data_IF_531387670448
#
_entry.id   IF_531387670448
#
_cell.length_a   1.000
_cell.length_b   1.000
_cell.length_c   1.000
_cell.angle_alpha   90.00
_cell.angle_beta   90.00
_cell.angle_gamma   90.00
#
_symmetry.space_group_name_H-M   'P 1'
#
loop_
_entity.id
_entity.type
_entity.pdbx_description
1 polymer ?
#
# COMPACT_ATOMS: atom_id res chain seq x y z
N UNK A 1 -19.98 17.27 -6.79
CA UNK A 1 -20.75 18.62 -6.38
C UNK A 1 -20.38 19.02 -4.74
N UNK A 2 -20.20 17.44 -4.12
CA UNK A 2 -20.25 17.52 -2.31
C UNK A 2 -18.91 16.97 -2.29
N UNK A 3 -18.14 16.63 -2.87
CA UNK A 3 -16.26 16.12 -2.27
C UNK A 3 -15.31 17.50 -2.34
N UNK A 4 -16.47 18.47 -2.52
CA UNK A 4 -14.81 19.73 -2.67
C UNK A 4 -14.99 20.05 -0.85
N UNK A 5 -16.34 20.26 -0.35
CA UNK A 5 -16.32 20.73 0.83
C UNK A 5 -15.78 20.27 2.32
N UNK A 6 -15.62 18.62 2.10
CA UNK A 6 -15.57 17.39 3.03
C UNK A 6 -13.65 17.59 2.74
N UNK A 7 -13.13 18.30 1.85
CA UNK A 7 -11.15 18.09 1.72
C UNK A 7 -10.58 19.54 1.53
N UNK A 8 -11.11 19.90 3.05
CA UNK A 8 -9.71 20.83 3.31
C UNK A 8 -7.91 20.22 2.94
N UNK A 9 -7.66 20.90 1.47
CA UNK A 9 -6.75 20.89 0.90
C UNK A 9 -4.98 20.73 1.56
N UNK A 10 -5.58 21.14 2.70
CA UNK A 10 -4.23 21.16 3.95
C UNK A 10 -4.45 19.60 4.93
N UNK A 11 -5.46 18.83 4.94
CA UNK A 11 -5.92 17.46 4.96
C UNK A 11 -5.45 16.19 4.48
N UNK A 12 -5.05 16.94 3.37
CA UNK A 12 -4.46 15.60 2.28
C UNK A 12 -3.23 15.32 2.64
N UNK A 13 -2.26 16.11 3.78
CA UNK A 13 -1.36 15.50 3.51
C UNK A 13 -1.14 14.92 4.67
N UNK A 14 -2.11 14.87 5.54
CA UNK A 14 -2.25 13.73 6.89
C UNK A 14 -1.95 12.17 6.45
N UNK A 15 -1.11 11.56 6.62
CA UNK A 15 -1.32 9.86 6.37
C UNK A 15 -2.57 9.28 6.81
N UNK A 16 -3.19 9.70 7.53
CA UNK A 16 -4.24 9.32 8.09
C UNK A 16 -5.63 9.57 7.59
N UNK A 17 -5.69 10.48 6.49
CA UNK A 17 -6.68 10.77 5.27
C UNK A 17 -6.96 9.63 4.39
N UNK A 18 -5.16 9.54 4.05
CA UNK A 18 -5.52 8.39 2.47
C UNK A 18 -5.49 7.14 2.99
N UNK A 19 -5.70 6.52 4.25
CA UNK A 19 -6.70 5.24 5.38
C UNK A 19 -8.08 4.82 5.02
N UNK A 20 -8.53 6.26 4.89
CA UNK A 20 -10.11 5.89 4.98
C UNK A 20 -10.69 6.58 3.80
N UNK A 21 -10.14 6.82 2.62
CA UNK A 21 -10.69 6.88 1.16
C UNK A 21 -10.76 5.86 0.64
N UNK A 22 -11.76 5.04 -0.11
CA UNK A 22 -11.44 4.30 -1.15
C UNK A 22 -10.95 4.85 -2.27
N UNK A 23 -10.13 3.60 -2.51
CA UNK A 23 -9.26 3.73 -3.97
C UNK A 23 -10.25 4.52 -5.09
N UNK A 24 -11.42 4.09 -4.74
CA UNK A 24 -12.19 4.87 -6.08
C UNK A 24 -12.26 6.80 -5.60
N UNK A 25 -12.41 6.99 -4.36
CA UNK A 25 -12.32 8.08 -4.43
C UNK A 25 -10.76 8.82 -4.64
N UNK A 26 -9.58 8.08 -4.21
CA UNK A 26 -8.41 8.86 -4.91
C UNK A 26 -8.10 8.48 -6.51
N UNK A 27 -9.05 7.83 -6.96
CA UNK A 27 -8.98 7.92 -8.47
C UNK A 27 -9.38 8.63 -8.85
N UNK A 28 -10.60 9.13 -8.53
CA UNK A 28 -11.64 10.60 -8.72
C UNK A 28 -10.89 11.85 -8.50
N UNK A 29 -10.04 11.84 -6.96
CA UNK A 29 -9.48 12.81 -6.97
C UNK A 29 -8.14 12.85 -8.36
N UNK A 30 -7.54 11.97 -8.47
CA UNK A 30 -6.16 12.17 -9.13
C UNK A 30 -6.57 12.06 -10.61
N UNK A 31 -8.41 11.94 -11.29
CA UNK A 31 -8.34 12.60 -12.49
C UNK A 31 -9.00 13.56 -12.56
N UNK A 32 -9.42 14.63 -11.53
CA UNK A 32 -9.30 16.05 -11.17
C UNK A 32 -8.72 17.01 -11.57
N UNK A 33 -7.19 16.81 -11.18
CA UNK A 33 -6.25 17.66 -11.77
C UNK A 33 -4.92 16.97 -11.66
N UNK A 34 -3.52 17.43 -12.52
CA UNK A 34 -2.27 16.86 -12.28
C UNK A 34 -1.76 17.17 -10.78
N UNK A 35 -2.07 18.24 -9.86
CA UNK A 35 -1.54 18.45 -9.12
C UNK A 35 -2.20 17.70 -7.32
N UNK A 36 -3.68 16.79 -7.83
CA UNK A 36 -4.02 16.38 -7.44
C UNK A 36 -3.27 14.66 -7.48
N UNK A 37 -3.28 14.49 -8.61
CA UNK A 37 -2.63 12.89 -8.64
C UNK A 37 -1.30 13.21 -8.05
N UNK A 38 -0.70 14.13 -8.14
CA UNK A 38 0.71 14.51 -7.27
C UNK A 38 0.56 14.39 -6.14
N UNK A 39 -0.55 15.57 -5.32
CA UNK A 39 -0.71 15.24 -3.80
C UNK A 39 -0.95 13.18 -3.96
N UNK A 40 -2.10 12.45 -4.18
CA UNK A 40 -2.65 11.19 -4.14
C UNK A 40 -1.15 10.26 -4.28
N UNK A 41 -0.09 11.00 -5.15
CA UNK A 41 0.85 9.91 -5.27
C UNK A 41 2.16 10.16 -4.35
N UNK A 42 2.05 11.29 -3.59
CA UNK A 42 3.11 11.28 -2.35
C UNK A 42 2.22 11.15 -1.08
N UNK A 43 0.53 11.32 -0.92
CA UNK A 43 0.41 10.51 0.02
C UNK A 43 -0.14 8.35 0.26
N UNK A 44 0.25 8.25 -1.34
CA UNK A 44 0.47 6.57 -1.50
C UNK A 44 1.93 6.57 -1.24
N UNK A 45 2.63 7.29 -0.73
CA UNK A 45 4.27 6.49 -0.72
C UNK A 45 4.25 5.51 0.84
N UNK A 46 2.98 5.69 1.98
CA UNK A 46 3.21 4.64 2.84
C UNK A 46 1.85 4.50 2.91
N UNK A 47 1.55 3.09 2.89
CA UNK A 47 0.51 2.39 2.91
C UNK A 47 0.46 1.43 3.93
N UNK A 48 -0.91 2.17 4.67
CA UNK A 48 -1.44 0.95 6.00
C UNK A 48 -2.75 -0.03 5.59
N UNK A 49 -2.03 -0.68 5.99
CA UNK A 49 -3.36 -1.53 5.22
C UNK A 49 -4.19 -2.46 6.21
N UNK A 50 -3.58 -2.43 7.42
CA UNK A 50 -4.31 -2.88 8.97
C UNK A 50 -5.90 -2.80 9.30
N UNK A 51 -6.65 -1.50 8.43
CA UNK A 51 -7.91 -1.23 8.70
C UNK A 51 -8.55 -1.91 7.66
N UNK A 52 -8.19 -2.34 6.73
CA UNK A 52 -8.99 -3.34 5.13
C UNK A 52 -8.91 -4.62 5.62
N UNK A 53 -8.69 -5.27 7.08
CA UNK A 53 -8.90 -6.75 7.24
C UNK A 53 -8.62 -7.56 5.67
N UNK A 54 -9.45 -8.49 5.81
CA UNK A 54 -9.32 -9.52 4.90
C UNK A 54 -9.57 -8.78 3.57
N UNK A 55 -9.60 -7.44 3.01
CA UNK A 55 -9.50 -6.83 2.06
C UNK A 55 -8.07 -5.85 1.73
N UNK A 56 -7.16 -6.26 2.12
CA UNK A 56 -5.82 -5.74 2.41
C UNK A 56 -5.53 -6.19 1.10
N UNK A 57 -5.00 -7.14 1.15
CA UNK A 57 -4.56 -8.24 -0.10
C UNK A 57 -5.23 -7.62 -1.13
N UNK A 58 -6.25 -7.69 -1.17
CA UNK A 58 -7.02 -7.26 -2.76
C UNK A 58 -6.64 -5.65 -3.02
N UNK A 59 -6.76 -4.70 -2.09
CA UNK A 59 -6.34 -3.48 -1.97
C UNK A 59 -5.03 -3.06 -2.41
N UNK A 60 -4.00 -3.95 -2.09
CA UNK A 60 -2.27 -3.85 -2.13
C UNK A 60 -2.27 -3.93 -3.40
N UNK A 61 -3.14 -5.16 -4.27
CA UNK A 61 -2.68 -5.32 -5.33
C UNK A 61 -2.98 -4.46 -6.67
N UNK A 62 -4.03 -4.20 -5.95
CA UNK A 62 -4.67 -2.69 -7.57
C UNK A 62 -4.36 -1.89 -7.00
N UNK A 63 -3.69 -1.20 -5.51
CA UNK A 63 -3.08 0.06 -5.61
C UNK A 63 -1.60 0.00 -6.62
N UNK A 64 -0.58 -1.22 -6.12
CA UNK A 64 0.22 -1.54 -6.89
C UNK A 64 0.41 -1.69 -8.30
N UNK A 65 -0.83 -2.40 -8.16
CA UNK A 65 -0.87 -2.46 -9.86
C UNK A 65 -1.36 -1.11 -10.99
N UNK A 66 -2.17 0.05 -9.66
CA UNK A 66 -2.58 1.41 -10.58
C UNK A 66 -1.72 2.47 -10.81
N UNK A 67 -2.23 3.49 -11.75
CA UNK A 67 -1.64 4.67 -12.42
C UNK A 67 -1.27 5.77 -11.11
N UNK A 68 -2.20 5.46 -9.83
CA UNK A 68 -2.10 6.28 -8.70
C UNK A 68 -0.25 6.25 -8.05
N UNK A 69 -0.18 5.13 -8.05
CA UNK A 69 1.60 4.46 -7.35
C UNK A 69 2.30 4.65 -8.43
N UNK A 70 2.07 5.11 -9.88
CA UNK A 70 3.02 4.71 -10.68
C UNK A 70 3.59 3.44 -10.93
N UNK A 71 2.43 2.16 -11.01
CA UNK A 71 2.32 0.93 -10.72
C UNK A 71 3.22 0.60 -9.40
N UNK A 72 3.31 1.13 -8.29
CA UNK A 72 4.34 0.72 -7.28
C UNK A 72 6.23 1.55 -7.46
N UNK A 73 5.84 1.93 -8.42
CA UNK A 73 7.26 3.23 -8.65
C UNK A 73 7.75 3.51 -7.72
N UNK A 74 6.54 4.28 -6.70
CA UNK A 74 7.13 5.22 -5.73
C UNK A 74 6.66 5.14 -4.15
N UNK A 75 6.49 3.99 -4.16
CA UNK A 75 5.87 3.58 -2.64
C UNK A 75 7.14 3.23 -2.09
N UNK A 76 7.65 3.25 -1.01
CA UNK A 76 8.42 3.72 0.08
C UNK A 76 8.35 2.54 1.38
N UNK A 77 6.85 2.40 1.75
CA UNK A 77 6.61 1.84 3.40
C UNK A 77 5.07 1.28 3.02
N UNK A 78 5.27 0.50 3.33
CA UNK A 78 4.13 -0.73 3.40
C UNK A 78 4.19 -1.38 4.72
N UNK A 79 3.05 -1.26 6.08
CA UNK A 79 2.70 -1.66 6.77
C UNK A 79 1.04 -2.66 6.25
N UNK A 80 1.80 -3.68 6.95
CA UNK A 80 0.54 -4.67 5.94
C UNK A 80 0.36 -6.06 7.53
N UNK A 81 0.96 -5.07 8.78
CA UNK A 81 0.60 -5.89 9.95
C UNK A 81 -0.78 -6.40 10.39
N UNK A 82 -1.04 -7.69 10.38
CA UNK A 82 -2.08 -8.48 11.16
C UNK A 82 -3.35 -8.57 10.00
N UNK A 83 -2.56 -8.42 9.14
CA UNK A 83 -3.28 -8.38 7.42
C UNK A 83 -3.83 -10.36 6.87
N UNK A 84 -4.56 -10.78 7.93
CA UNK A 84 -4.37 -12.41 7.46
C UNK A 84 -4.68 -12.41 5.92
N UNK A 85 -5.39 -11.30 4.95
CA UNK A 85 -5.74 -11.85 3.61
C UNK A 85 -4.18 -11.89 2.83
N UNK A 86 -3.08 -11.12 3.52
CA UNK A 86 -1.70 -11.45 2.93
C UNK A 86 -1.44 -12.49 3.42
N UNK A 87 -0.81 -13.41 1.86
CA UNK A 87 -0.47 -14.30 1.93
C UNK A 87 0.80 -14.68 0.86
N UNK A 88 1.49 -15.72 0.92
CA UNK A 88 2.66 -15.98 0.11
C UNK A 88 2.27 -16.08 -1.44
N UNK A 89 0.93 -16.36 -2.02
CA UNK A 89 0.36 -15.61 -2.93
C UNK A 89 -0.11 -14.24 -3.68
N UNK A 90 -0.15 -13.34 -2.50
CA UNK A 90 -0.48 -12.20 -2.61
C UNK A 90 1.08 -11.92 -2.92
N UNK A 91 1.99 -11.92 -2.09
CA UNK A 91 3.76 -11.54 -2.01
C UNK A 91 4.30 -11.86 -3.58
N UNK A 92 3.54 -13.16 -4.35
CA UNK A 92 4.15 -13.68 -5.30
C UNK A 92 3.36 -12.75 -6.01
N UNK A 93 2.32 -12.29 -5.87
CA UNK A 93 1.40 -11.44 -7.20
C UNK A 93 1.94 -9.91 -7.34
N UNK A 94 2.96 -9.35 -6.17
CA UNK A 94 3.29 -8.24 -6.35
C UNK A 94 4.07 -7.82 -7.48
N UNK A 95 4.13 -6.83 -8.31
CA UNK A 95 4.79 -6.34 -9.26
C UNK A 95 6.75 -5.70 -8.16
N UNK A 96 7.58 -5.67 -9.05
CA UNK A 96 8.71 -5.23 -8.51
C UNK A 96 8.78 -3.78 -7.98
N UNK A 97 9.08 -3.61 -6.57
CA UNK A 97 8.76 -2.48 -5.94
C UNK A 97 9.89 -2.16 -5.25
N UNK A 98 11.47 -1.74 -6.32
CA UNK A 98 12.85 -1.35 -5.72
C UNK A 98 12.74 0.05 -4.97
N UNK A 99 11.80 0.46 -5.15
CA UNK A 99 11.67 2.04 -4.29
C UNK A 99 10.81 1.29 -2.58
N UNK A 100 10.24 0.41 -2.04
CA UNK A 100 10.05 0.12 -0.86
C UNK A 100 11.18 0.03 -0.32
N UNK A 101 11.43 0.65 0.88
CA UNK A 101 12.69 0.44 1.69
C UNK A 101 11.87 0.11 3.27
N UNK A 102 10.54 -0.26 3.25
CA UNK A 102 10.16 -0.91 4.40
C UNK A 102 9.19 -1.66 4.08
N UNK A 103 9.25 -2.83 5.07
CA UNK A 103 7.73 -3.27 4.93
C UNK A 103 7.12 -4.35 6.37
N UNK A 104 6.13 -4.43 6.62
CA UNK A 104 6.07 -4.81 7.86
C UNK A 104 4.95 -5.89 7.72
N UNK A 105 4.99 -7.55 7.90
CA UNK A 105 4.03 -8.54 7.82
C UNK A 105 4.01 -9.11 8.90
N UNK A 106 3.98 -8.21 9.67
CA UNK A 106 4.29 -8.91 11.66
C UNK A 106 2.47 -9.12 11.76
N UNK A 107 2.84 -11.02 12.15
CA UNK A 107 0.78 -11.52 12.20
C UNK A 107 0.15 -11.78 11.13
N UNK A 108 0.91 -11.84 10.03
CA UNK A 108 0.77 -12.28 8.17
C UNK A 108 0.23 -14.06 8.65
N UNK A 109 -0.26 -14.27 9.46
CA UNK A 109 0.11 -15.99 9.73
C UNK A 109 0.22 -16.68 7.92
N UNK A 110 0.18 -16.95 7.43
CA UNK A 110 -0.05 -16.92 5.73
C UNK A 110 1.67 -16.78 5.13
N UNK A 111 2.61 -15.72 5.76
CA UNK A 111 3.38 -15.67 5.06
C UNK A 111 4.70 -16.79 5.73
N UNK A 112 5.16 -17.54 4.72
CA UNK A 112 6.49 -18.64 5.09
C UNK A 112 8.00 -17.75 4.05
N UNK A 113 8.55 -18.82 4.42
CA UNK A 113 9.63 -18.92 3.99
C UNK A 113 9.69 -18.22 2.24
N UNK A 114 8.62 -19.26 1.51
CA UNK A 114 8.08 -18.65 -0.15
C UNK A 114 7.70 -17.09 -0.58
N UNK A 115 7.07 -16.58 0.70
CA UNK A 115 6.70 -14.91 0.99
C UNK A 115 7.89 -14.33 1.16
N UNK A 116 8.97 -14.84 1.62
CA UNK A 116 9.91 -14.24 2.04
C UNK A 116 10.95 -14.08 0.98
N UNK A 117 11.15 -15.49 -0.11
CA UNK A 117 11.60 -14.96 -1.14
C UNK A 117 11.62 -14.08 -2.16
N UNK A 118 9.40 -14.36 -2.50
CA UNK A 118 8.81 -13.39 -2.86
C UNK A 118 9.39 -11.77 -2.66
N UNK A 119 9.16 -11.69 -1.25
CA UNK A 119 9.72 -10.22 -1.15
C UNK A 119 11.07 -9.76 -1.57
N UNK A 120 11.77 -10.51 -1.15
CA UNK A 120 13.26 -10.06 -1.21
C UNK A 120 14.00 -9.93 -3.01
N UNK A 121 12.97 -10.41 -3.94
CA UNK A 121 12.92 -10.78 -5.55
C UNK A 121 12.04 -9.42 -5.82
N UNK A 122 11.20 -9.03 -5.13
CA UNK A 122 10.40 -7.63 -5.51
C UNK A 122 11.05 -6.33 -4.95
N UNK A 123 11.45 -6.70 -3.94
CA UNK A 123 11.39 -5.07 -3.26
C UNK A 123 13.02 -4.97 -2.67
N UNK A 124 13.82 -4.97 -3.83
CA UNK A 124 15.47 -4.78 -4.08
C UNK A 124 15.78 -3.68 -3.58
N UNK A 125 14.90 -2.80 -3.18
CA UNK A 125 15.23 -1.36 -2.07
C UNK A 125 15.26 -1.59 -0.37
N UNK A 126 14.85 -2.84 -0.07
CA UNK A 126 14.27 -3.22 1.37
C UNK A 126 15.54 -2.38 2.37
N UNK A 127 15.39 -2.23 3.52
CA UNK A 127 15.99 -1.71 4.72
C UNK A 127 15.24 -1.70 6.19
N UNK A 128 14.70 -1.83 6.02
CA UNK A 128 13.90 -2.61 7.11
C UNK A 128 12.49 -3.18 7.23
N UNK A 129 12.23 -4.44 7.73
CA UNK A 129 11.74 -5.47 7.38
C UNK A 129 11.42 -6.60 8.60
N UNK A 130 10.01 -6.57 8.79
CA UNK A 130 8.93 -7.15 10.14
C UNK A 130 8.53 -8.39 9.53
N UNK A 131 8.30 -9.54 10.47
CA UNK A 131 7.79 -10.34 10.75
C UNK A 131 8.13 -11.19 11.82
N UNK A 132 7.54 -10.62 12.40
CA UNK A 132 6.69 -11.32 14.01
C UNK A 132 5.33 -11.97 13.40
N UNK A 133 5.93 -12.86 14.58
CA UNK A 133 4.54 -13.76 14.80
C UNK A 133 3.59 -14.47 13.44
N UNK A 134 4.37 -14.51 12.22
CA UNK A 134 4.26 -14.74 11.10
C UNK A 134 4.40 -16.84 11.25
N UNK A 135 3.60 -17.34 11.63
CA UNK A 135 3.47 -18.68 12.14
C UNK A 135 3.18 -19.77 10.81
N UNK A 136 4.64 -19.90 10.28
CA UNK A 136 4.13 -21.53 9.59
C UNK A 136 5.90 -21.86 9.52
#
# INVERSE_FOLDING_TARGET
MALRSLLNLDDIGSPVFASYLAIEDLLGLSQSSRDCLRLCRRALRVLHLQDFGDQAAATLLRLVGSSLTDKGADIREIDASFCRSVTNDTLKALPKLPAVVALNLDGCQDVDDEGLVAVAQRCTGLRRFSVYWNVK
#
